data_IF_605148808422
#
_entry.id   IF_605148808422
#
_cell.length_a   1.000
_cell.length_b   1.000
_cell.length_c   1.000
_cell.angle_alpha   90.00
_cell.angle_beta   90.00
_cell.angle_gamma   90.00
#
_symmetry.space_group_name_H-M   'P 1'
#
loop_
_entity.id
_entity.type
_entity.pdbx_description
1 polymer ?
#
# COMPACT_ATOMS: atom_id res chain seq x y z
N UNK A 1 20.72 -1.52 -12.86
CA UNK A 1 20.90 -2.76 -11.69
C UNK A 1 19.94 -2.76 -10.83
N UNK A 2 19.48 -1.55 -10.17
CA UNK A 2 18.48 -1.09 -9.16
C UNK A 2 17.08 -1.68 -9.24
N UNK A 3 16.58 -1.77 -10.84
CA UNK A 3 15.44 -2.03 -11.05
C UNK A 3 14.54 -3.72 -10.98
N UNK A 4 16.08 -4.52 -10.91
CA UNK A 4 15.78 -6.03 -10.92
C UNK A 4 15.43 -6.39 -9.00
N UNK A 5 16.31 -5.25 -8.32
CA UNK A 5 15.82 -6.09 -7.02
C UNK A 5 14.57 -5.91 -6.40
N UNK A 6 13.48 -5.20 -6.57
CA UNK A 6 12.80 -4.66 -6.24
C UNK A 6 11.29 -5.93 -6.49
N UNK A 7 11.79 -6.12 -7.60
CA UNK A 7 10.87 -7.45 -8.23
C UNK A 7 11.49 -8.86 -7.84
N UNK A 8 12.47 -8.95 -7.86
CA UNK A 8 13.68 -10.52 -7.19
C UNK A 8 12.89 -10.49 -6.10
N UNK A 9 13.16 -9.52 -5.05
CA UNK A 9 12.47 -10.10 -3.73
C UNK A 9 11.18 -10.38 -3.63
N UNK A 10 10.42 -10.28 -4.03
CA UNK A 10 9.22 -10.42 -4.35
C UNK A 10 8.96 -12.04 -4.92
N UNK A 11 9.50 -12.23 -5.84
CA UNK A 11 9.33 -13.46 -6.73
C UNK A 11 10.01 -14.66 -5.54
N UNK A 12 11.25 -14.30 -5.24
CA UNK A 12 11.66 -15.26 -4.36
C UNK A 12 11.12 -15.22 -2.72
N UNK A 13 10.12 -14.51 -2.34
CA UNK A 13 9.87 -14.33 -0.96
C UNK A 13 8.34 -15.32 -1.38
N UNK A 14 7.58 -15.12 -2.31
CA UNK A 14 6.80 -16.04 -3.01
C UNK A 14 6.89 -17.47 -3.09
N UNK A 15 8.00 -17.67 -3.33
CA UNK A 15 8.42 -19.00 -3.91
C UNK A 15 8.70 -19.81 -2.89
N UNK A 16 9.51 -18.71 -1.63
CA UNK A 16 9.91 -18.86 0.06
C UNK A 16 8.60 -19.90 0.70
N UNK A 17 7.18 -19.23 0.16
CA UNK A 17 6.19 -19.11 0.97
C UNK A 17 5.81 -20.56 0.61
N UNK A 18 5.53 -20.48 -1.10
CA UNK A 18 4.74 -21.76 -1.36
C UNK A 18 5.45 -23.22 -1.09
N UNK A 19 6.80 -23.39 -1.39
CA UNK A 19 7.53 -24.46 -0.97
C UNK A 19 7.53 -25.25 -2.23
N UNK A 20 8.61 -26.51 -2.07
CA UNK A 20 8.11 -27.41 -3.86
C UNK A 20 6.91 -28.41 -3.77
N UNK A 21 5.78 -28.35 -2.74
CA UNK A 21 4.77 -29.04 -2.51
C UNK A 21 3.28 -28.40 -1.99
N UNK A 22 2.00 -28.67 -2.86
CA UNK A 22 1.39 -27.69 -2.92
C UNK A 22 0.70 -28.89 -1.99
N UNK A 23 0.91 -28.33 -0.15
CA UNK A 23 -0.07 -28.40 0.81
C UNK A 23 -1.44 -27.57 0.81
N UNK A 24 -2.70 -27.94 0.33
CA UNK A 24 -3.86 -27.09 0.47
C UNK A 24 -4.47 -26.04 1.89
N UNK A 25 -3.91 -26.86 2.87
CA UNK A 25 -4.09 -26.68 4.33
C UNK A 25 -3.31 -25.28 4.02
N UNK A 26 -1.71 -25.16 3.90
CA UNK A 26 -0.98 -24.40 3.81
C UNK A 26 -1.29 -22.77 2.78
N UNK A 27 -1.91 -23.19 1.64
CA UNK A 27 -1.86 -22.00 0.99
C UNK A 27 -2.99 -21.41 0.96
N UNK A 28 -4.61 -22.32 1.61
CA UNK A 28 -5.54 -20.88 2.35
C UNK A 28 -4.65 -20.35 3.14
N UNK A 29 -4.02 -21.01 4.25
CA UNK A 29 -3.68 -20.14 5.51
C UNK A 29 -2.19 -18.88 4.97
N UNK A 30 -1.25 -19.27 3.86
CA UNK A 30 -0.99 -17.77 3.50
C UNK A 30 -1.36 -16.86 2.48
N UNK A 31 -2.83 -17.37 2.12
CA UNK A 31 -3.56 -16.30 1.13
C UNK A 31 -4.13 -15.77 2.07
N UNK A 32 -4.96 -16.22 3.01
CA UNK A 32 -5.67 -16.09 4.04
C UNK A 32 -4.79 -14.77 5.08
N UNK A 33 -4.24 -14.91 5.24
CA UNK A 33 -2.90 -14.01 5.93
C UNK A 33 -2.48 -12.60 4.84
N UNK A 34 -2.31 -13.40 4.21
CA UNK A 34 -2.05 -12.04 2.90
C UNK A 34 -2.66 -11.43 2.43
N UNK A 35 -4.30 -11.75 2.42
CA UNK A 35 -5.23 -11.17 2.12
C UNK A 35 -5.67 -9.77 3.80
N UNK A 36 -5.59 -10.35 4.85
CA UNK A 36 -5.75 -9.69 5.88
C UNK A 36 -5.06 -8.67 5.79
N UNK A 37 -3.69 -8.78 5.17
CA UNK A 37 -2.81 -7.86 5.69
C UNK A 37 -2.71 -6.84 4.48
N UNK A 38 -3.08 -7.01 3.17
CA UNK A 38 -3.41 -6.62 2.12
C UNK A 38 -4.65 -5.50 2.14
N UNK A 39 -5.43 -6.09 2.93
CA UNK A 39 -6.90 -5.23 3.63
C UNK A 39 -6.17 -4.42 4.55
N UNK A 40 -5.74 -4.29 5.30
CA UNK A 40 -5.17 -3.27 6.53
C UNK A 40 -4.04 -2.54 6.07
N UNK A 41 -3.54 -2.45 4.78
CA UNK A 41 -2.68 -1.74 4.03
C UNK A 41 -3.62 -0.69 3.11
N UNK A 42 -4.46 -1.17 2.30
CA UNK A 42 -5.51 -0.72 1.95
C UNK A 42 -6.36 0.41 2.64
N UNK A 43 -6.62 -0.18 3.88
CA UNK A 43 -7.44 0.25 4.81
C UNK A 43 -6.66 1.63 5.42
N UNK A 44 -5.28 1.41 5.40
CA UNK A 44 -4.47 3.12 5.36
C UNK A 44 -4.70 3.76 4.85
N UNK A 45 -4.92 4.90 4.85
CA UNK A 45 -5.64 6.14 4.24
C UNK A 45 -4.30 6.49 3.70
N UNK A 46 -3.61 5.38 2.12
CA UNK A 46 -2.65 6.11 1.46
C UNK A 46 -3.42 6.71 0.14
N UNK A 47 -3.46 7.90 0.34
CA UNK A 47 -4.09 8.56 -1.01
C UNK A 47 -3.29 8.58 -1.76
N UNK A 48 -3.35 7.06 -2.96
CA UNK A 48 -2.44 6.94 -4.26
C UNK A 48 -3.30 5.54 -4.28
N UNK A 49 -3.55 4.31 -3.50
CA UNK A 49 -4.24 3.23 -3.36
C UNK A 49 -5.33 3.34 -3.46
N UNK A 50 -6.26 2.73 -4.34
CA UNK A 50 -7.79 2.93 -4.30
C UNK A 50 -8.60 2.74 -2.98
N UNK A 51 -8.16 2.87 -1.93
CA UNK A 51 -9.16 2.55 -0.58
C UNK A 51 -9.45 4.11 -0.25
N UNK A 52 -8.31 5.06 -0.11
CA UNK A 52 -8.65 6.43 -0.23
C UNK A 52 -9.87 6.88 -0.16
N UNK A 53 -10.14 6.86 -2.22
CA UNK A 53 -11.47 7.57 -2.57
C UNK A 53 -12.57 6.04 -2.24
N UNK A 54 -12.79 5.13 -1.86
CA UNK A 54 -13.61 3.80 -1.25
C UNK A 54 -14.15 4.72 -0.47
N UNK A 55 -13.31 5.06 1.05
CA UNK A 55 -13.67 5.49 2.24
C UNK A 55 -14.17 7.12 2.31
N UNK A 56 -14.02 7.89 0.95
CA UNK A 56 -14.56 9.20 0.64
C UNK A 56 -16.20 8.86 0.48
N UNK A 57 -16.14 7.89 -0.95
CA UNK A 57 -17.57 7.37 -1.39
C UNK A 57 -18.10 6.52 -0.38
N UNK A 58 -17.90 5.65 0.80
CA UNK A 58 -18.61 5.26 1.76
C UNK A 58 -19.14 6.33 2.93
N UNK A 59 -18.47 7.45 3.04
CA UNK A 59 -18.65 8.56 3.56
C UNK A 59 -20.06 9.40 3.09
N UNK A 60 -19.59 9.35 2.00
CA UNK A 60 -20.52 9.86 0.67
C UNK A 60 -22.14 9.07 1.19
N UNK A 61 -22.00 7.63 0.95
CA UNK A 61 -23.17 6.89 0.59
C UNK A 61 -23.55 6.86 2.11
N UNK A 62 -23.04 6.64 3.48
CA UNK A 62 -23.59 7.31 4.79
C UNK A 62 -23.95 8.19 4.61
N UNK A 63 -24.03 9.60 4.50
CA UNK A 63 -24.15 10.93 4.57
C UNK A 63 -25.48 11.39 3.53
N UNK A 64 -25.32 10.71 2.51
CA UNK A 64 -26.53 10.81 1.37
C UNK A 64 -26.33 12.11 0.64
N UNK A 65 -24.87 12.89 0.94
CA UNK A 65 -24.87 14.20 0.07
C UNK A 65 -23.72 14.27 -0.06
N UNK A 66 -23.62 14.81 -1.55
CA UNK A 66 -22.18 14.85 -1.91
C UNK A 66 -21.14 15.43 -1.80
N UNK A 67 -20.02 14.30 -1.31
CA UNK A 67 -19.01 15.72 -0.44
C UNK A 67 -19.09 16.81 -1.66
N UNK A 68 -18.48 18.31 -1.74
CA UNK A 68 -18.16 19.26 -2.10
C UNK A 68 -16.46 18.52 -2.66
N UNK A 69 -16.90 18.99 -3.64
CA UNK A 69 -15.30 18.30 -5.01
C UNK A 69 -13.83 19.11 -4.41
N UNK A 70 -13.85 20.35 -3.79
CA UNK A 70 -13.09 21.37 -2.98
C UNK A 70 -12.28 20.20 -2.11
N UNK A 71 -13.16 19.72 -1.29
CA UNK A 71 -12.61 18.76 -0.46
C UNK A 71 -12.13 17.76 -0.69
N UNK A 72 -12.42 16.60 -1.92
CA UNK A 72 -11.93 15.59 -2.02
C UNK A 72 -10.69 16.14 -2.76
N UNK A 73 -10.08 16.93 -3.54
CA UNK A 73 -9.12 17.57 -3.80
C UNK A 73 -8.27 18.04 -3.10
N UNK A 74 -8.64 18.79 -2.08
CA UNK A 74 -7.49 19.40 -1.01
C UNK A 74 -6.73 17.71 -0.44
N UNK A 75 -8.11 17.10 0.11
CA UNK A 75 -7.64 15.40 0.67
C UNK A 75 -6.77 14.70 -0.52
N UNK A 76 -6.68 14.27 -1.59
CA UNK A 76 -5.93 14.11 -2.33
C UNK A 76 -4.94 15.15 -2.72
N UNK A 77 -4.81 15.88 -2.73
CA UNK A 77 -3.55 16.36 -2.84
C UNK A 77 -2.73 16.73 -1.85
N UNK A 78 -3.27 17.04 -0.94
CA UNK A 78 -2.68 16.55 0.55
C UNK A 78 -2.13 15.43 1.07
N UNK A 79 -2.91 14.27 0.31
CA UNK A 79 -2.13 12.98 0.52
C UNK A 79 -0.77 12.62 -0.60
N UNK A 80 -0.70 13.26 -1.69
CA UNK A 80 0.08 13.20 -2.89
C UNK A 80 1.37 13.81 -1.50
N UNK A 81 1.27 14.88 -1.54
CA UNK A 81 2.30 15.57 -0.90
C UNK A 81 3.11 15.17 0.17
N UNK A 82 2.13 14.56 1.25
CA UNK A 82 2.68 13.78 2.05
C UNK A 82 3.79 12.68 1.56
N UNK A 83 2.97 11.53 0.62
CA UNK A 83 3.72 10.46 -0.10
C UNK A 83 4.82 11.25 -0.43
N UNK A 84 5.11 12.29 -1.23
CA UNK A 84 6.20 12.52 -1.62
C UNK A 84 7.19 13.18 -0.98
N UNK A 85 6.45 13.83 0.24
CA UNK A 85 7.59 13.88 1.41
C UNK A 85 8.24 13.08 2.20
N UNK A 86 7.67 11.77 2.44
CA UNK A 86 7.39 10.66 3.20
C UNK A 86 8.88 10.03 2.72
N UNK A 87 8.75 9.96 1.00
CA UNK A 87 9.61 8.62 0.32
C UNK A 87 10.81 10.02 0.11
N UNK A 88 11.43 11.38 -0.10
CA UNK A 88 12.02 12.14 -0.06
C UNK A 88 12.90 11.97 1.21
N UNK A 89 12.45 11.97 2.20
CA UNK A 89 12.83 11.89 3.69
C UNK A 89 12.96 10.70 4.01
N UNK A 90 12.54 9.19 3.70
CA UNK A 90 13.33 7.89 3.75
C UNK A 90 14.29 7.90 2.87
N UNK A 91 14.31 8.37 1.65
CA UNK A 91 15.66 8.18 0.85
C UNK A 91 16.52 8.83 1.36
N UNK A 92 16.62 10.22 1.79
CA UNK A 92 17.48 10.92 2.41
C UNK A 92 18.26 10.55 3.78
N UNK A 93 17.27 9.96 4.17
CA UNK A 93 17.69 9.07 5.21
C UNK A 93 18.62 7.83 5.37
N UNK A 94 18.15 7.00 3.81
CA UNK A 94 19.04 5.78 3.61
C UNK A 94 20.40 6.31 3.22
N UNK A 95 20.56 7.22 2.38
CA UNK A 95 21.44 8.23 1.56
C UNK A 95 22.70 8.51 2.73
N UNK A 96 22.40 8.97 3.35
CA UNK A 96 23.19 9.78 4.95
C UNK A 96 23.73 8.40 5.73
N UNK A 97 22.83 7.23 5.86
CA UNK A 97 23.27 6.09 6.71
C UNK A 97 24.33 5.35 5.47
N UNK A 98 24.25 5.83 4.35
CA UNK A 98 25.15 4.98 3.40
C UNK A 98 26.69 5.62 3.44
N UNK A 99 26.69 6.86 3.12
CA UNK A 99 27.58 7.75 3.47
C UNK A 99 28.72 7.79 4.46
N UNK A 100 27.95 7.92 5.37
CA UNK A 100 28.56 7.49 7.25
C UNK A 100 28.80 5.89 7.67
#
# INVERSE_FOLDING_TARGET
MRHCIFWQIGHTVIASLFGGKLDWKRFWSIVGMLSVALAFINLLPVPLLDGGQSVLIGIEAIRGKPLPIKVVQYLQVAGFILMITLTFFVVFNDIRRLIH
#
